data_IF_670032796151
#
_entry.id   IF_670032796151
#
_cell.length_a   1.000
_cell.length_b   1.000
_cell.length_c   1.000
_cell.angle_alpha   90.00
_cell.angle_beta   90.00
_cell.angle_gamma   90.00
#
_symmetry.space_group_name_H-M   'P 1'
#
loop_
_entity.id
_entity.type
_entity.pdbx_description
1 polymer ?
#
# COMPACT_ATOMS: atom_id res chain seq x y z
N UNK A 1 16.87 21.59 -11.36
CA UNK A 1 16.08 21.74 -9.79
C UNK A 1 15.69 20.46 -9.29
N UNK A 2 16.64 20.10 -8.55
CA UNK A 2 15.89 18.58 -8.17
C UNK A 2 14.38 18.52 -7.01
N UNK A 3 13.47 18.01 -7.50
CA UNK A 3 12.27 17.94 -6.91
C UNK A 3 12.33 16.64 -5.85
N UNK A 4 13.22 17.01 -4.59
CA UNK A 4 13.29 15.48 -3.83
C UNK A 4 12.17 15.71 -2.47
N UNK A 5 11.34 14.95 -3.04
CA UNK A 5 10.46 14.10 -2.24
C UNK A 5 9.15 13.31 -2.61
N UNK A 6 10.06 12.04 -2.84
CA UNK A 6 9.64 10.82 -3.25
C UNK A 6 9.44 9.92 -2.14
N UNK A 7 8.42 10.49 -1.81
CA UNK A 7 7.51 9.99 -0.62
C UNK A 7 7.16 8.31 -1.23
N UNK A 8 8.20 7.39 -1.66
CA UNK A 8 7.66 6.35 -2.07
C UNK A 8 7.05 5.66 -1.06
N UNK A 9 6.13 4.78 -1.52
CA UNK A 9 5.87 4.09 -0.26
C UNK A 9 7.08 2.52 -0.47
N UNK A 10 8.27 2.55 0.72
CA UNK A 10 9.31 1.95 0.36
C UNK A 10 8.70 0.22 1.29
N UNK A 11 9.03 -0.42 -0.30
CA UNK A 11 8.46 -1.73 0.64
C UNK A 11 8.96 -2.09 2.07
N UNK A 12 8.43 -2.76 2.64
CA UNK A 12 8.22 -3.07 4.53
C UNK A 12 9.84 -3.74 4.26
N UNK A 13 10.95 -3.69 5.34
CA UNK A 13 11.88 -4.63 5.27
C UNK A 13 11.59 -5.38 6.39
N UNK A 14 10.43 -5.25 7.10
CA UNK A 14 10.23 -6.12 8.12
C UNK A 14 8.15 -6.46 7.99
N UNK A 15 7.92 -7.70 7.92
CA UNK A 15 6.89 -7.95 7.92
C UNK A 15 6.18 -8.86 9.26
N UNK A 16 5.61 -8.38 10.04
CA UNK A 16 5.43 -8.39 11.80
C UNK A 16 4.27 -9.98 11.49
N UNK A 17 5.02 -10.49 12.69
CA UNK A 17 3.33 -11.94 13.06
C UNK A 17 3.00 -11.51 14.23
N UNK A 18 2.07 -11.94 14.45
CA UNK A 18 0.97 -11.53 15.72
C UNK A 18 1.76 -11.36 16.75
N UNK A 19 2.48 -12.04 17.41
CA UNK A 19 3.75 -12.29 18.36
C UNK A 19 4.45 -10.94 17.88
N UNK A 20 4.60 -10.35 17.31
CA UNK A 20 6.23 -9.42 16.80
C UNK A 20 7.14 -9.65 16.54
N UNK A 21 6.87 -11.28 16.11
CA UNK A 21 8.46 -11.35 15.52
C UNK A 21 8.29 -11.00 13.74
N UNK A 22 9.17 -11.43 13.35
CA UNK A 22 9.24 -10.88 11.71
C UNK A 22 8.56 -12.49 10.92
N UNK A 23 8.18 -12.22 10.07
CA UNK A 23 8.36 -13.53 8.80
C UNK A 23 9.09 -14.32 8.78
N UNK A 24 9.88 -15.26 8.71
CA UNK A 24 11.64 -15.40 8.81
C UNK A 24 10.98 -16.46 7.05
N UNK A 25 10.06 -17.28 6.81
CA UNK A 25 9.98 -17.82 5.75
C UNK A 25 10.34 -17.47 4.37
N UNK A 26 11.39 -17.93 3.51
CA UNK A 26 11.23 -16.93 2.17
C UNK A 26 10.28 -17.23 1.25
N UNK A 27 9.60 -17.93 1.19
CA UNK A 27 8.61 -18.44 0.42
C UNK A 27 7.41 -17.30 0.67
N UNK A 28 6.67 -17.20 1.77
CA UNK A 28 6.17 -16.03 2.32
C UNK A 28 6.25 -14.80 2.35
N UNK A 29 7.69 -14.40 2.58
CA UNK A 29 8.36 -13.06 2.15
C UNK A 29 8.24 -12.70 0.57
N UNK A 30 8.40 -13.50 0.08
CA UNK A 30 8.22 -13.22 -1.83
C UNK A 30 7.18 -12.69 -1.96
N UNK A 31 5.85 -13.71 -1.60
CA UNK A 31 4.54 -13.83 -2.12
C UNK A 31 4.26 -11.86 -1.60
N UNK A 32 4.94 -11.66 0.14
CA UNK A 32 4.32 -10.36 0.75
C UNK A 32 4.78 -9.58 -0.10
N UNK A 33 6.59 -9.40 -0.72
CA UNK A 33 6.75 -8.07 -1.40
C UNK A 33 6.30 -8.45 -2.78
N UNK A 34 5.84 -8.81 -3.81
CA UNK A 34 4.95 -9.49 -4.75
C UNK A 34 3.39 -8.57 -4.89
N UNK A 35 2.92 -9.13 -3.48
CA UNK A 35 1.65 -8.37 -3.02
C UNK A 35 1.51 -6.54 -2.95
N UNK A 36 3.10 -6.47 -2.56
CA UNK A 36 3.01 -4.96 -2.10
C UNK A 36 3.41 -4.19 -3.12
N UNK A 37 4.37 -5.01 -4.29
CA UNK A 37 4.14 -3.82 -5.24
C UNK A 37 3.37 -4.14 -6.71
N UNK A 38 2.62 -4.83 -6.39
CA UNK A 38 1.33 -4.99 -7.01
C UNK A 38 0.08 -3.93 -6.71
N UNK A 39 0.21 -4.16 -5.35
CA UNK A 39 -1.09 -2.86 -4.70
C UNK A 39 -0.57 -1.80 -4.94
N UNK A 40 0.95 -1.53 -4.78
CA UNK A 40 1.18 -0.37 -4.82
C UNK A 40 0.85 0.41 -6.13
N UNK A 41 0.83 -0.06 -7.31
CA UNK A 41 0.70 -0.12 -8.91
C UNK A 41 -0.83 -0.28 -9.15
N UNK A 42 -1.27 -0.47 -8.56
CA UNK A 42 -3.27 -0.75 -8.30
C UNK A 42 -3.73 1.02 -7.60
N UNK A 43 -2.94 1.56 -6.14
CA UNK A 43 -3.38 2.31 -5.94
C UNK A 43 -2.96 3.55 -6.42
N UNK A 44 -1.67 3.54 -7.34
CA UNK A 44 -1.15 4.89 -8.05
C UNK A 44 -2.21 5.43 -9.67
N UNK A 45 -2.39 4.08 -10.15
CA UNK A 45 -3.67 4.03 -11.07
C UNK A 45 -4.77 4.61 -10.86
N UNK A 46 -5.18 4.24 -9.86
CA UNK A 46 -6.63 4.22 -9.43
C UNK A 46 -6.43 5.89 -8.50
N UNK A 47 -5.37 6.36 -8.24
CA UNK A 47 -5.37 7.76 -7.47
C UNK A 47 -4.96 8.92 -8.66
N UNK A 48 -4.40 8.40 -9.88
CA UNK A 48 -3.58 9.40 -10.89
C UNK A 48 -5.05 9.25 -11.66
N UNK A 49 -6.33 8.47 -12.29
CA UNK A 49 -6.99 8.43 -12.54
C UNK A 49 -8.25 9.24 -12.13
N UNK A 50 -8.50 8.86 -10.60
CA UNK A 50 -9.37 10.05 -9.62
C UNK A 50 -8.87 11.57 -9.97
N UNK A 51 -7.78 12.36 -10.15
CA UNK A 51 -6.98 13.48 -10.28
C UNK A 51 -7.26 13.63 -11.82
N UNK A 52 -7.25 12.91 -12.51
CA UNK A 52 -7.66 13.35 -14.60
C UNK A 52 -8.89 13.75 -14.33
N UNK A 53 -9.55 12.74 -13.80
CA UNK A 53 -11.35 13.00 -13.48
C UNK A 53 -12.05 14.25 -12.93
N UNK A 54 -10.80 14.78 -12.06
CA UNK A 54 -11.24 16.43 -11.09
C UNK A 54 -11.19 15.73 -10.25
N UNK A 55 -11.04 14.71 -9.07
CA UNK A 55 -11.27 14.77 -7.82
C UNK A 55 -10.31 15.69 -7.08
N UNK A 56 -10.71 16.10 -5.70
CA UNK A 56 -9.44 16.21 -4.98
C UNK A 56 -8.71 15.74 -4.62
N UNK A 57 -7.28 16.26 -5.06
CA UNK A 57 -6.14 15.13 -4.62
C UNK A 57 -6.13 14.65 -2.81
N UNK A 58 -6.37 15.55 -2.24
CA UNK A 58 -6.29 15.42 -0.91
C UNK A 58 -8.07 14.39 -0.37
N UNK A 59 -8.71 14.07 -1.15
CA UNK A 59 -9.95 13.56 -0.41
C UNK A 59 -9.91 12.50 -1.27
N UNK A 60 -9.36 11.99 -2.33
CA UNK A 60 -8.84 10.92 -2.68
C UNK A 60 -8.12 9.92 -2.30
N UNK A 61 -6.95 10.49 -1.30
CA UNK A 61 -5.94 10.31 -0.56
C UNK A 61 -7.07 9.22 0.75
N UNK A 62 -7.91 10.22 1.20
CA UNK A 62 -8.76 10.03 2.53
C UNK A 62 -9.52 8.77 2.05
N UNK A 63 -10.61 8.25 0.25
CA UNK A 63 -10.84 7.51 0.44
C UNK A 63 -10.28 6.26 -0.17
N UNK A 64 -8.76 6.37 -0.69
CA UNK A 64 -8.26 5.28 -0.65
C UNK A 64 -7.83 4.36 0.74
N UNK A 65 -7.43 5.32 1.57
CA UNK A 65 -7.63 5.20 3.26
C UNK A 65 -8.70 4.47 3.52
N UNK A 66 -9.81 5.19 3.68
CA UNK A 66 -11.04 4.06 4.15
C UNK A 66 -11.22 3.02 3.36
N UNK A 67 -11.06 2.73 1.98
CA UNK A 67 -10.79 1.45 1.90
C UNK A 67 -10.10 0.18 2.66
N UNK A 68 -8.84 0.74 2.56
CA UNK A 68 -7.56 -0.20 3.64
C UNK A 68 -8.29 -0.83 4.81
N UNK A 69 -9.14 0.77 5.97
CA UNK A 69 -9.75 0.64 6.97
C UNK A 69 -10.87 -0.32 6.92
N UNK A 70 -11.61 -0.27 5.80
CA UNK A 70 -12.62 -0.97 5.49
C UNK A 70 -12.49 -2.48 5.68
N UNK A 71 -11.52 -3.21 5.58
CA UNK A 71 -11.23 -4.65 5.04
C UNK A 71 -11.23 -5.69 6.28
N UNK A 72 -11.91 -6.77 5.54
CA UNK A 72 -12.58 -7.08 6.79
C UNK A 72 -10.99 -8.49 7.46
N UNK A 73 -10.95 -9.02 8.09
CA UNK A 73 -9.80 -9.74 8.91
C UNK A 73 -10.82 -11.33 8.33
N UNK A 74 -9.89 -11.87 7.15
CA UNK A 74 -10.42 -13.41 7.12
C UNK A 74 -10.74 -14.51 8.31
N UNK A 75 -10.41 -13.95 9.40
CA UNK A 75 -10.94 -15.00 11.42
C UNK A 75 -11.89 -14.21 11.48
N UNK A 76 -12.89 -12.99 10.74
CA UNK A 76 -14.11 -12.97 11.27
C UNK A 76 -15.24 -13.34 11.20
#
# INVERSE_FOLDING_TARGET
MSHDGTDDVTMPEIWPQPDGTPVSCRDKLLVLRENHAELQGILRDAFEDAIIMGVDEGAMRRILHGVVDGLRSPKA
#
